data_IF_224934309286
#
_entry.id   IF_224934309286
#
_cell.length_a   1.000
_cell.length_b   1.000
_cell.length_c   1.000
_cell.angle_alpha   90.00
_cell.angle_beta   90.00
_cell.angle_gamma   90.00
#
_symmetry.space_group_name_H-M   'P 1'
#
loop_
_entity.id
_entity.type
_entity.pdbx_description
1 polymer ?
#
# COMPACT_ATOMS: atom_id res chain seq x y z
N UNK A 1 -12.99 18.42 -10.53
CA UNK A 1 -13.49 17.20 -10.98
C UNK A 1 -14.91 17.50 -11.22
N UNK A 2 -15.86 18.23 -10.68
CA UNK A 2 -17.19 19.30 -11.05
C UNK A 2 -16.64 20.28 -10.98
N UNK A 3 -16.03 21.21 -10.92
CA UNK A 3 -16.16 22.69 -11.55
C UNK A 3 -15.99 23.01 -12.87
N UNK A 4 -17.37 23.47 -12.98
CA UNK A 4 -17.40 24.48 -14.17
C UNK A 4 -16.67 24.92 -15.11
N UNK A 5 -15.96 25.22 -16.10
CA UNK A 5 -14.66 25.92 -16.94
C UNK A 5 -15.87 27.37 -17.02
N UNK A 6 -15.27 28.18 -16.41
CA UNK A 6 -15.61 29.51 -16.95
C UNK A 6 -14.35 30.74 -17.78
N UNK A 7 -14.77 31.99 -18.37
CA UNK A 7 -13.52 32.44 -19.07
C UNK A 7 -12.78 32.93 -18.66
N UNK A 8 -12.14 33.10 -17.41
CA UNK A 8 -11.19 32.99 -16.25
C UNK A 8 -10.77 31.71 -15.81
N UNK A 9 -11.40 30.67 -15.64
CA UNK A 9 -10.90 29.60 -14.93
C UNK A 9 -11.11 27.89 -15.70
N UNK A 10 -10.14 27.54 -16.69
CA UNK A 10 -10.19 26.45 -17.17
C UNK A 10 -10.13 25.10 -16.41
N UNK A 11 -11.09 24.98 -15.77
CA UNK A 11 -11.05 23.47 -15.34
C UNK A 11 -10.84 22.59 -16.20
N UNK A 12 -10.52 21.22 -16.42
CA UNK A 12 -10.19 20.25 -16.82
C UNK A 12 -12.04 19.29 -16.47
N UNK A 13 -12.40 18.91 -18.14
CA UNK A 13 -13.56 18.04 -17.76
C UNK A 13 -12.97 16.41 -17.34
N UNK A 14 -14.02 16.25 -16.92
CA UNK A 14 -13.52 14.56 -16.25
C UNK A 14 -15.10 13.74 -16.91
N UNK A 15 -15.12 12.47 -17.03
CA UNK A 15 -16.09 11.54 -17.62
C UNK A 15 -16.99 11.24 -16.68
N UNK A 16 -16.75 11.22 -14.92
CA UNK A 16 -17.70 11.26 -14.20
C UNK A 16 -18.51 12.40 -13.98
N UNK A 17 -18.34 13.51 -14.61
CA UNK A 17 -19.35 14.78 -14.79
C UNK A 17 -20.27 14.30 -15.98
N UNK A 18 -20.49 13.28 -17.16
CA UNK A 18 -21.35 12.25 -17.51
C UNK A 18 -22.25 11.87 -16.48
N UNK A 19 -21.32 10.63 -16.17
CA UNK A 19 -22.24 9.51 -15.59
C UNK A 19 -22.98 10.33 -14.13
N UNK A 20 -22.44 10.69 -13.32
CA UNK A 20 -23.13 11.06 -12.14
C UNK A 20 -23.03 12.99 -11.42
N UNK A 21 -24.32 13.20 -10.78
CA UNK A 21 -24.32 14.91 -10.25
C UNK A 21 -23.38 14.40 -9.30
N UNK A 22 -22.86 15.99 -9.00
CA UNK A 22 -21.73 15.98 -7.93
C UNK A 22 -22.46 15.58 -6.82
N UNK A 23 -24.02 15.76 -6.42
CA UNK A 23 -24.58 15.81 -5.33
C UNK A 23 -24.91 14.15 -5.17
N UNK A 24 -25.72 13.26 -6.14
CA UNK A 24 -25.31 11.80 -6.33
C UNK A 24 -23.92 11.05 -5.82
N UNK A 25 -22.88 11.81 -6.62
CA UNK A 25 -21.46 11.37 -5.78
C UNK A 25 -20.94 11.39 -4.37
N UNK A 26 -21.62 12.53 -3.86
CA UNK A 26 -21.61 13.29 -2.58
C UNK A 26 -22.46 11.77 -1.35
N UNK A 27 -23.46 11.83 -2.40
CA UNK A 27 -24.51 11.44 -1.61
C UNK A 27 -24.12 9.35 -1.20
N UNK A 28 -23.49 8.83 -2.60
CA UNK A 28 -22.53 7.50 -2.46
C UNK A 28 -21.52 7.61 -1.47
N UNK A 29 -20.24 8.46 -1.77
CA UNK A 29 -19.47 8.87 -1.17
C UNK A 29 -19.35 8.86 0.61
N UNK A 30 -21.04 9.43 0.70
CA UNK A 30 -20.77 9.52 2.40
C UNK A 30 -21.74 7.84 3.23
N UNK A 31 -22.49 7.36 1.96
CA UNK A 31 -23.31 6.32 2.47
C UNK A 31 -22.62 4.60 1.89
N UNK A 32 -21.62 5.05 1.27
CA UNK A 32 -21.06 3.43 0.68
C UNK A 32 -20.71 3.09 2.37
N UNK A 33 -20.04 1.60 2.28
CA UNK A 33 -19.75 0.97 3.35
C UNK A 33 -19.34 -0.49 2.54
N UNK A 34 -18.13 -0.92 3.28
CA UNK A 34 -17.57 -2.13 3.15
C UNK A 34 -17.43 -2.62 4.12
N UNK A 35 -18.24 -2.70 4.88
CA UNK A 35 -18.91 -3.60 6.38
C UNK A 35 -20.38 -3.52 6.74
N UNK A 36 -20.58 -4.19 7.58
CA UNK A 36 -22.56 -4.27 7.82
C UNK A 36 -22.30 -3.57 9.04
N UNK A 37 -23.09 -2.68 8.88
CA UNK A 37 -22.41 -1.34 10.65
C UNK A 37 -23.48 -2.44 11.89
N UNK A 38 -24.04 -2.75 11.67
CA UNK A 38 -25.01 -3.73 12.81
C UNK A 38 -24.50 -5.10 12.82
N UNK A 39 -23.34 -5.58 12.28
CA UNK A 39 -23.03 -7.06 12.74
C UNK A 39 -20.98 -6.65 12.78
N UNK A 40 -21.27 -5.71 13.93
CA UNK A 40 -19.77 -5.96 14.14
C UNK A 40 -19.32 -6.70 15.40
N UNK A 41 -18.90 -7.69 15.05
CA UNK A 41 -19.19 -8.94 16.13
C UNK A 41 -17.55 -9.59 17.05
N UNK A 42 -16.42 -9.01 15.90
CA UNK A 42 -15.18 -9.60 16.46
C UNK A 42 -14.78 -8.71 17.83
N UNK A 43 -14.31 -9.48 18.67
CA UNK A 43 -14.08 -8.90 20.08
C UNK A 43 -11.90 -8.35 19.82
N UNK A 44 -11.26 -8.59 19.28
CA UNK A 44 -10.01 -8.46 19.19
C UNK A 44 -9.10 -7.50 18.19
N UNK A 45 -10.01 -7.45 17.08
CA UNK A 45 -10.41 -6.15 16.24
C UNK A 45 -10.57 -4.73 16.94
N UNK A 46 -9.39 -3.91 16.82
CA UNK A 46 -10.49 -2.60 16.49
C UNK A 46 -11.17 -2.46 15.97
N UNK A 47 -12.02 -1.12 15.71
CA UNK A 47 -13.54 -1.16 15.08
C UNK A 47 -13.55 -0.85 13.43
N UNK A 48 -12.29 -0.16 13.34
CA UNK A 48 -11.80 0.47 12.39
C UNK A 48 -11.08 -0.41 11.80
N UNK A 49 -10.74 -1.38 11.83
CA UNK A 49 -9.83 -2.42 11.04
C UNK A 49 -11.14 -3.71 11.03
N UNK A 50 -11.98 -3.50 11.77
CA UNK A 50 -12.98 -4.83 11.60
C UNK A 50 -13.91 -3.84 10.39
N UNK A 51 -13.42 -2.47 10.35
CA UNK A 51 -14.43 -2.22 9.13
C UNK A 51 -14.23 -2.15 7.85
N UNK A 52 -13.25 -3.09 7.66
CA UNK A 52 -12.48 -3.12 7.04
C UNK A 52 -11.96 -4.73 6.36
N UNK A 53 -11.84 -5.81 6.89
CA UNK A 53 -11.34 -6.97 7.28
C UNK A 53 -12.13 -7.95 6.39
N UNK A 54 -12.57 -8.12 6.21
CA UNK A 54 -13.41 -8.78 5.23
C UNK A 54 -12.94 -8.85 3.43
N UNK A 55 -12.24 -7.29 3.42
CA UNK A 55 -12.57 -6.91 2.50
C UNK A 55 -10.61 -7.14 2.41
N UNK A 56 -9.84 -6.55 3.19
CA UNK A 56 -8.81 -7.41 3.62
C UNK A 56 -7.94 -8.62 3.45
N UNK A 57 -8.82 -9.37 4.06
CA UNK A 57 -8.97 -10.91 3.85
C UNK A 57 -9.06 -11.65 2.72
N UNK A 58 -9.95 -10.80 1.80
CA UNK A 58 -10.23 -11.32 0.41
C UNK A 58 -9.00 -10.68 -0.55
N UNK A 59 -8.73 -9.53 -0.32
CA UNK A 59 -7.44 -8.93 -1.34
C UNK A 59 -6.59 -9.92 -1.30
N UNK A 60 -6.50 -9.93 0.02
CA UNK A 60 -4.67 -11.11 0.52
C UNK A 60 -5.24 -12.36 -0.12
N UNK A 61 -6.10 -13.15 0.37
CA UNK A 61 -6.43 -14.46 -0.28
C UNK A 61 -6.02 -14.81 -1.89
N UNK A 62 -7.06 -13.36 -2.67
CA UNK A 62 -7.11 -13.47 -3.78
C UNK A 62 -5.59 -13.24 -4.49
N UNK A 63 -4.62 -12.17 -3.78
CA UNK A 63 -3.11 -11.67 -4.18
C UNK A 63 -2.37 -12.99 -4.38
N UNK A 64 -2.61 -14.01 -3.46
CA UNK A 64 -1.68 -15.20 -3.06
C UNK A 64 -2.41 -16.66 -4.50
N UNK A 65 -3.56 -16.15 -4.91
CA UNK A 65 -4.34 -16.95 -5.44
C UNK A 65 -4.29 -16.71 -7.22
N UNK A 66 -3.19 -15.37 -7.40
CA UNK A 66 -2.83 -14.40 -9.17
C UNK A 66 -1.75 -14.57 -8.93
N UNK A 67 -0.81 -14.72 -7.66
CA UNK A 67 0.57 -14.50 -7.68
C UNK A 67 1.37 -15.50 -7.12
N UNK A 68 1.94 -16.59 -7.78
CA UNK A 68 2.98 -17.59 -7.33
C UNK A 68 4.17 -16.59 -6.91
N UNK A 69 4.34 -16.30 -5.29
CA UNK A 69 5.17 -15.94 -5.08
C UNK A 69 7.06 -16.84 -5.04
N UNK A 70 7.62 -16.11 -5.83
CA UNK A 70 9.09 -16.45 -5.73
C UNK A 70 10.03 -16.45 -4.74
N UNK A 71 11.28 -16.96 -4.53
CA UNK A 71 11.83 -17.03 -3.19
C UNK A 71 12.12 -16.01 -2.56
N UNK A 72 12.30 -14.79 -3.34
CA UNK A 72 13.16 -13.61 -2.86
C UNK A 72 12.20 -12.39 -2.37
N UNK A 73 12.10 -12.20 -1.03
CA UNK A 73 10.77 -11.19 -0.53
C UNK A 73 11.16 -9.84 0.48
N UNK A 74 10.33 -8.83 0.51
CA UNK A 74 10.09 -8.16 1.53
C UNK A 74 9.83 -8.11 2.50
N UNK A 75 10.04 -7.93 3.58
CA UNK A 75 9.51 -7.25 4.85
C UNK A 75 9.31 -6.18 5.37
N UNK A 76 8.46 -4.83 5.40
CA UNK A 76 8.62 -3.58 5.67
C UNK A 76 7.19 -3.06 6.49
N UNK A 77 6.94 -1.96 6.87
CA UNK A 77 5.91 -1.17 7.25
C UNK A 77 5.63 -0.37 5.47
N UNK A 78 4.10 -0.05 5.73
CA UNK A 78 3.48 0.51 4.49
C UNK A 78 3.31 1.79 5.64
N UNK A 79 2.76 2.98 5.05
CA UNK A 79 1.88 4.46 5.82
C UNK A 79 0.62 4.53 5.22
N UNK A 80 -0.52 4.62 5.91
CA UNK A 80 -1.49 4.98 4.97
C UNK A 80 -2.17 6.39 5.83
N UNK A 81 -2.18 7.42 4.82
CA UNK A 81 -2.41 8.38 5.66
C UNK A 81 -3.17 8.89 5.96
N UNK A 82 -3.93 8.85 7.47
CA UNK A 82 -5.05 9.85 7.82
C UNK A 82 -4.50 10.84 9.14
N UNK A 83 -5.38 12.04 9.15
CA UNK A 83 -4.72 12.77 9.92
C UNK A 83 -6.12 13.26 10.69
N UNK A 84 -7.67 12.20 10.83
CA UNK A 84 -8.72 12.69 11.98
C UNK A 84 -8.14 11.85 13.26
N UNK A 85 -9.40 12.17 14.14
CA UNK A 85 -9.10 10.84 15.30
C UNK A 85 -9.14 9.72 15.29
N UNK A 86 -8.24 8.95 15.37
CA UNK A 86 -8.58 7.71 16.18
C UNK A 86 -7.24 7.27 16.57
N UNK A 87 -7.18 6.13 17.48
CA UNK A 87 -6.63 5.69 18.38
C UNK A 87 -5.04 4.57 17.67
N UNK A 88 -5.91 4.03 16.57
CA UNK A 88 -4.84 3.03 15.76
C UNK A 88 -3.85 3.75 14.98
N UNK A 89 -4.10 4.94 15.19
CA UNK A 89 -2.46 6.06 14.21
C UNK A 89 -1.49 5.67 14.80
N UNK A 90 -0.62 6.25 13.97
CA UNK A 90 1.30 5.68 14.43
C UNK A 90 1.59 7.28 13.88
N UNK A 91 2.55 7.57 14.56
CA UNK A 91 3.52 8.67 14.19
C UNK A 91 4.88 8.26 13.72
N UNK A 92 5.34 8.17 12.79
CA UNK A 92 6.32 7.35 12.24
C UNK A 92 7.30 8.62 11.92
N UNK A 93 8.55 9.26 12.46
CA UNK A 93 9.27 10.23 11.76
C UNK A 93 9.97 9.94 10.98
N UNK A 94 10.29 10.89 9.95
CA UNK A 94 10.95 10.34 8.61
C UNK A 94 10.71 9.89 7.10
N UNK A 95 9.15 8.99 7.25
CA UNK A 95 8.52 8.58 6.84
C UNK A 95 7.96 9.98 6.08
N UNK A 96 7.60 9.80 4.59
CA UNK A 96 6.95 11.26 3.66
C UNK A 96 5.65 11.35 4.28
N UNK A 97 5.09 10.42 4.60
CA UNK A 97 3.46 10.59 5.54
C UNK A 97 4.04 10.32 6.89
N UNK A 98 4.02 11.03 7.84
CA UNK A 98 4.90 10.94 9.30
C UNK A 98 3.79 10.39 10.24
N UNK A 99 2.03 10.68 9.67
CA UNK A 99 1.28 9.94 10.67
C UNK A 99 0.02 9.45 9.68
N UNK A 100 -0.39 8.35 10.33
CA UNK A 100 -1.82 7.70 9.94
C UNK A 100 -2.01 5.94 10.15
N UNK A 101 -2.45 5.39 9.79
CA UNK A 101 -2.29 3.88 9.75
C UNK A 101 -0.90 3.63 9.44
N UNK A 102 -0.20 2.38 10.64
CA UNK A 102 0.71 1.71 9.91
C UNK A 102 0.32 -0.05 9.78
N UNK A 103 0.73 -0.32 8.56
CA UNK A 103 0.80 -1.47 8.22
C UNK A 103 1.97 -2.41 7.66
N UNK A 104 2.02 -3.82 8.44
CA UNK A 104 2.66 -4.16 7.99
C UNK A 104 3.03 -5.14 6.60
N UNK A 105 3.69 -5.46 6.21
CA UNK A 105 3.58 -6.05 4.68
C UNK A 105 4.67 -6.82 4.29
N UNK A 106 4.11 -7.80 3.48
CA UNK A 106 5.17 -9.17 2.74
C UNK A 106 4.65 -8.60 1.39
N UNK A 107 6.24 -8.37 0.50
CA UNK A 107 5.73 -8.04 -0.49
C UNK A 107 6.88 -8.22 -1.84
N UNK A 108 6.55 -8.28 -3.03
CA UNK A 108 7.64 -8.96 -4.04
C UNK A 108 7.25 -7.72 -5.60
N UNK A 109 8.66 -7.05 -5.60
CA UNK A 109 8.39 -6.54 -7.13
C UNK A 109 7.43 -5.10 -7.05
N UNK A 110 7.00 -4.64 -5.72
CA UNK A 110 6.12 -4.03 -5.51
C UNK A 110 4.80 -4.62 -5.27
N UNK A 111 4.47 -5.65 -5.75
CA UNK A 111 3.18 -6.21 -5.92
C UNK A 111 2.88 -6.92 -4.01
N UNK A 112 2.00 -6.31 -3.51
CA UNK A 112 1.66 -6.46 -1.90
C UNK A 112 1.05 -8.19 -2.01
N UNK A 113 1.69 -9.12 -0.76
CA UNK A 113 0.93 -10.59 -1.00
C UNK A 113 0.46 -10.79 0.37
N UNK A 114 0.86 -10.08 1.64
CA UNK A 114 0.03 -10.24 2.59
C UNK A 114 0.55 -9.20 3.53
N UNK A 115 -0.23 -8.69 4.55
CA UNK A 115 -0.30 -7.73 5.37
C UNK A 115 -0.99 -8.01 6.98
N UNK A 116 -0.48 -7.33 7.99
CA UNK A 116 -0.77 -7.02 9.78
C UNK A 116 -1.38 -5.37 9.70
N UNK A 117 -2.51 -5.14 10.08
CA UNK A 117 -2.53 -3.96 10.98
C UNK A 117 -1.95 -3.59 12.38
N UNK A 118 -1.04 -2.48 12.27
CA UNK A 118 -0.21 -2.29 13.66
C UNK A 118 -1.34 -1.75 14.51
N UNK A 119 -1.79 -2.28 15.91
CA UNK A 119 -1.97 -1.61 17.15
C UNK A 119 -1.54 -1.36 17.80
N UNK A 120 -0.92 0.28 18.09
CA UNK A 120 -0.44 1.14 19.02
C UNK A 120 -0.81 1.01 20.43
N UNK A 121 -0.45 -0.13 20.51
CA UNK A 121 0.14 0.11 22.85
C UNK A 121 0.94 -1.28 23.24
N UNK A 122 1.59 -0.96 24.23
CA UNK A 122 2.32 -1.92 25.03
C UNK A 122 1.62 -3.52 25.09
N UNK A 123 0.40 -3.48 25.41
CA UNK A 123 -0.48 -4.75 25.45
C UNK A 123 -0.59 -5.77 24.57
N UNK A 124 -0.40 -5.13 23.53
CA UNK A 124 -0.68 -5.77 22.29
C UNK A 124 0.23 -6.34 21.22
N UNK A 125 1.21 -5.14 20.99
CA UNK A 125 1.96 -5.17 19.95
C UNK A 125 1.60 -5.50 18.59
N UNK A 126 2.51 -5.88 17.62
CA UNK A 126 2.71 -5.43 16.11
C UNK A 126 1.33 -6.99 15.77
N UNK A 127 1.56 -7.77 16.90
CA UNK A 127 0.76 -9.12 16.36
C UNK A 127 0.03 -9.95 17.09
N UNK A 128 -0.70 -9.32 17.92
CA UNK A 128 -1.74 -9.81 18.68
C UNK A 128 -2.91 -9.95 18.03
N UNK A 129 -3.10 -10.09 16.39
CA UNK A 129 -4.12 -10.58 15.95
C UNK A 129 -4.04 -12.04 15.09
N UNK A 130 -2.99 -12.79 15.65
CA UNK A 130 -2.95 -14.13 15.95
C UNK A 130 -4.37 -14.69 16.63
N UNK A 131 -5.16 -15.40 16.05
CA UNK A 131 -6.62 -15.41 16.99
C UNK A 131 -5.94 -15.88 18.21
N UNK A 132 -6.25 -15.33 19.46
CA UNK A 132 -5.57 -15.98 20.85
C UNK A 132 -5.52 -17.27 21.00
N UNK A 133 -4.51 -18.24 21.10
CA UNK A 133 -4.27 -19.77 20.80
C UNK A 133 -4.92 -19.17 22.80
N UNK A 134 -5.33 -19.96 23.40
CA UNK A 134 -5.31 -20.41 24.54
C UNK A 134 -4.02 -20.20 25.48
N UNK A 135 -4.02 -19.41 26.44
CA UNK A 135 -2.57 -19.43 27.05
C UNK A 135 -1.78 -20.23 27.56
N UNK A 136 -2.67 -21.47 28.07
CA UNK A 136 -2.82 -22.85 28.34
C UNK A 136 -1.84 -23.53 27.35
N UNK A 137 -2.76 -23.48 25.92
CA UNK A 137 -1.67 -24.12 24.69
C UNK A 137 -0.37 -23.54 24.48
N UNK A 138 -0.27 -21.84 24.25
CA UNK A 138 0.80 -21.52 24.11
C UNK A 138 1.67 -21.74 25.00
N UNK A 139 1.58 -21.63 25.99
CA UNK A 139 2.17 -21.94 27.10
C UNK A 139 3.18 -23.38 27.11
N UNK A 140 2.24 -24.30 26.35
CA UNK A 140 2.47 -26.00 26.25
C UNK A 140 3.40 -26.06 25.42
N UNK A 141 3.28 -25.29 24.53
CA UNK A 141 4.12 -25.26 23.02
C UNK A 141 5.37 -24.20 23.02
N UNK A 142 5.24 -23.54 24.33
CA UNK A 142 6.73 -22.69 24.38
C UNK A 142 7.29 -23.83 25.08
N UNK A 143 6.85 -24.59 25.91
CA UNK A 143 7.62 -25.43 27.20
C UNK A 143 8.35 -26.28 26.08
N UNK A 144 7.18 -26.98 25.28
CA UNK A 144 7.92 -28.03 24.32
C UNK A 144 9.01 -27.71 23.53
N UNK A 145 8.96 -26.15 22.55
CA UNK A 145 10.01 -25.78 22.07
C UNK A 145 11.54 -25.70 22.93
N UNK A 146 10.71 -25.23 24.09
CA UNK A 146 12.50 -24.95 25.09
C UNK A 146 13.21 -26.21 25.85
N UNK A 147 12.39 -26.90 26.06
CA UNK A 147 12.60 -28.61 26.22
C UNK A 147 13.46 -29.21 24.55
N UNK A 148 13.16 -28.88 23.24
CA UNK A 148 13.89 -29.13 22.76
C UNK A 148 15.12 -28.63 21.80
N UNK A 149 15.54 -27.55 22.43
CA UNK A 149 16.03 -26.33 22.44
C UNK A 149 15.98 -25.41 21.10
N UNK A 150 14.32 -25.71 20.90
CA UNK A 150 14.33 -24.85 19.03
C UNK A 150 13.83 -23.66 19.49
N UNK A 151 13.60 -23.30 21.06
CA UNK A 151 13.11 -22.01 21.27
C UNK A 151 13.63 -20.89 21.05
N UNK A 152 13.16 -19.91 20.34
CA UNK A 152 14.31 -18.52 20.24
C UNK A 152 13.58 -17.58 20.79
N UNK A 153 13.67 -16.87 21.52
CA UNK A 153 12.71 -15.18 21.97
C UNK A 153 12.88 -14.38 20.71
N UNK A 154 12.03 -14.05 20.53
CA UNK A 154 11.54 -12.87 19.33
C UNK A 154 10.83 -11.69 19.91
N UNK A 155 11.35 -10.95 19.78
CA UNK A 155 10.39 -9.01 20.27
C UNK A 155 9.25 -9.44 19.70
N UNK A 156 8.26 -8.71 20.05
CA UNK A 156 6.90 -8.26 19.37
C UNK A 156 6.92 -7.89 18.03
N UNK A 157 7.61 -7.18 17.62
CA UNK A 157 7.83 -6.54 16.29
C UNK A 157 8.85 -7.57 15.59
N UNK A 158 9.83 -8.45 15.83
CA UNK A 158 10.46 -9.39 15.00
C UNK A 158 9.24 -10.53 15.27
N UNK A 159 8.40 -11.23 15.56
CA UNK A 159 7.30 -11.91 15.46
C UNK A 159 6.53 -11.52 13.88
N UNK A 160 6.25 -10.28 13.84
CA UNK A 160 5.60 -9.79 12.78
C UNK A 160 6.30 -10.45 11.63
N UNK A 161 7.16 -10.17 11.14
CA UNK A 161 8.32 -11.24 9.95
C UNK A 161 7.51 -12.52 9.73
N UNK A 162 7.72 -13.28 11.15
CA UNK A 162 7.44 -14.74 11.38
C UNK A 162 5.88 -14.82 11.19
N UNK A 163 4.86 -14.18 11.45
CA UNK A 163 3.59 -14.33 11.12
C UNK A 163 3.39 -14.17 9.79
N UNK A 164 3.62 -12.95 8.89
CA UNK A 164 3.77 -12.86 7.50
C UNK A 164 4.52 -13.73 6.62
N UNK A 165 5.47 -14.13 7.02
CA UNK A 165 5.70 -15.30 6.17
C UNK A 165 4.90 -16.83 6.43
N UNK A 166 4.99 -17.43 7.50
CA UNK A 166 3.40 -17.97 7.86
C UNK A 166 1.83 -17.78 7.23
N UNK A 167 2.04 -16.90 6.74
CA UNK A 167 0.77 -16.26 5.79
C UNK A 167 0.66 -16.57 4.67
N UNK A 168 2.03 -16.88 4.00
CA UNK A 168 2.36 -17.56 2.44
C UNK A 168 2.10 -18.81 2.57
N UNK A 169 2.32 -19.09 1.18
CA UNK A 169 2.42 -21.04 0.62
C UNK A 169 3.41 -21.17 0.96
N UNK A 170 3.31 -22.76 0.85
CA UNK A 170 4.23 -23.56 1.79
C UNK A 170 5.38 -23.50 0.81
N UNK A 171 6.47 -23.05 0.99
CA UNK A 171 7.45 -22.50 0.08
C UNK A 171 8.98 -22.67 0.92
N UNK A 172 10.00 -22.56 0.63
CA UNK A 172 11.63 -21.90 1.03
C UNK A 172 12.07 -20.27 0.51
N UNK A 173 11.12 -19.50 1.73
CA UNK A 173 11.34 -18.22 1.42
C UNK A 173 13.20 -17.27 1.37
N UNK A 174 13.52 -16.38 0.83
CA UNK A 174 14.97 -15.76 1.07
C UNK A 174 14.06 -14.36 1.21
N UNK A 175 14.06 -14.01 2.71
CA UNK A 175 13.26 -12.65 3.59
C UNK A 175 13.97 -11.39 3.74
N UNK A 176 13.89 -10.52 3.22
CA UNK A 176 14.80 -9.08 3.33
C UNK A 176 14.45 -8.45 4.38
N UNK A 177 14.83 -7.65 4.86
CA UNK A 177 14.13 -6.83 6.11
C UNK A 177 14.89 -6.24 6.78
N UNK A 178 14.41 -5.25 7.06
CA UNK A 178 15.03 -3.18 7.56
C UNK A 178 15.76 -3.73 9.03
N UNK A 179 16.90 -2.90 9.49
CA UNK A 179 17.33 -2.84 11.18
C UNK A 179 16.08 -2.77 11.75
N UNK A 180 14.85 -2.10 11.48
CA UNK A 180 13.92 -2.34 12.76
C UNK A 180 13.20 -4.30 12.78
N UNK A 181 13.89 -4.81 12.17
CA UNK A 181 13.55 -6.23 12.66
C UNK A 181 14.76 -7.06 13.31
N UNK A 182 15.89 -6.85 12.57
CA UNK A 182 17.10 -7.65 12.63
C UNK A 182 17.58 -7.47 13.69
N UNK A 183 17.93 -9.12 14.25
CA UNK A 183 18.69 -9.57 15.38
C UNK A 183 19.20 -11.08 15.21
N UNK A 184 20.38 -11.93 15.32
CA UNK A 184 20.50 -12.99 15.26
C UNK A 184 19.72 -13.89 15.99
N UNK A 185 18.67 -13.48 16.36
CA UNK A 185 17.09 -14.28 17.20
C UNK A 185 16.46 -15.10 15.68
N UNK A 186 15.89 -13.45 15.18
CA UNK A 186 15.12 -13.64 14.23
C UNK A 186 15.91 -14.52 13.11
N UNK A 187 16.76 -14.49 12.68
CA UNK A 187 17.31 -15.05 11.48
C UNK A 187 18.02 -16.64 11.79
N UNK A 188 18.19 -16.90 13.19
CA UNK A 188 18.04 -18.21 13.50
C UNK A 188 17.06 -18.94 13.19
N UNK A 189 15.73 -18.63 13.83
CA UNK A 189 14.47 -18.61 13.96
C UNK A 189 14.27 -18.74 12.32
N UNK A 190 14.11 -18.25 11.65
CA UNK A 190 13.47 -17.99 10.38
C UNK A 190 14.34 -19.46 9.67
N UNK A 191 15.73 -19.38 10.15
CA UNK A 191 16.79 -20.48 9.23
C UNK A 191 16.29 -21.57 9.74
N UNK A 192 15.90 -21.88 11.44
CA UNK A 192 14.69 -23.33 11.63
C UNK A 192 13.35 -23.59 11.24
N UNK A 193 13.38 -22.67 10.58
CA UNK A 193 11.82 -22.88 9.50
C UNK A 193 11.92 -22.97 8.50
N UNK A 194 13.18 -23.35 7.84
CA UNK A 194 13.58 -23.37 6.17
C UNK A 194 13.30 -22.12 5.69
N UNK A 195 14.15 -21.14 5.77
CA UNK A 195 13.74 -19.51 5.47
C UNK A 195 15.21 -19.28 5.32
N UNK A 196 15.90 -18.42 4.36
CA UNK A 196 16.91 -17.33 4.60
C UNK A 196 16.24 -16.08 5.00
N UNK A 197 17.61 -15.19 5.63
CA UNK A 197 17.22 -14.20 5.78
C UNK A 197 18.18 -13.13 5.38
N UNK A 198 17.90 -12.07 4.81
CA UNK A 198 19.04 -11.09 4.68
C UNK A 198 18.75 -9.64 5.31
N UNK A 199 19.43 -8.50 5.96
CA UNK A 199 18.62 -7.47 6.83
C UNK A 199 20.09 -6.57 7.04
N UNK A 200 19.85 -5.33 6.96
CA UNK A 200 20.77 -4.12 7.25
C UNK A 200 20.44 -4.32 9.06
N UNK A 201 21.64 -3.82 9.82
CA UNK A 201 21.64 -4.55 11.34
C UNK A 201 22.09 -3.22 12.15
N UNK A 202 21.33 -3.42 13.16
CA UNK A 202 21.51 -2.03 14.19
C UNK A 202 23.02 -2.35 15.40
N UNK A 203 23.60 -1.41 15.83
CA UNK A 203 24.88 -1.72 16.93
C UNK A 203 24.44 -2.05 18.20
N UNK A 204 22.93 -2.22 18.30
CA UNK A 204 22.06 -3.18 19.40
C UNK A 204 21.49 -4.61 18.90
N UNK A 205 21.87 -4.76 18.17
CA UNK A 205 21.06 -6.16 17.66
C UNK A 205 21.96 -7.56 18.02
N UNK A 206 23.23 -7.35 18.57
CA UNK A 206 23.99 -8.75 19.36
C UNK A 206 25.00 -9.31 17.72
N UNK A 207 25.84 -8.08 17.46
CA UNK A 207 26.58 -7.62 16.35
C UNK A 207 28.01 -7.86 17.57
N UNK A 208 29.06 -8.65 16.68
CA UNK A 208 30.52 -8.47 17.12
C UNK A 208 30.53 -7.28 17.43
N UNK A 209 31.28 -6.90 18.38
CA UNK A 209 31.53 -5.96 19.51
C UNK A 209 32.62 -5.16 18.20
N UNK A 210 33.47 -5.52 18.11
CA UNK A 210 34.51 -4.66 16.86
C UNK A 210 33.43 -4.34 15.67
N UNK A 211 32.49 -4.66 15.12
CA UNK A 211 31.95 -4.19 14.25
C UNK A 211 31.04 -3.38 14.87
N UNK A 212 30.42 -3.20 16.19
CA UNK A 212 29.67 -2.18 16.49
C UNK A 212 30.72 -0.95 17.05
N UNK A 213 31.61 -1.11 17.05
CA UNK A 213 33.01 -0.42 17.53
C UNK A 213 33.37 0.64 15.59
N UNK A 214 33.55 -0.56 15.03
CA UNK A 214 34.15 0.10 13.40
C UNK A 214 32.64 1.02 13.21
N UNK A 215 31.55 0.79 13.69
CA UNK A 215 30.34 1.52 13.06
C UNK A 215 30.08 3.16 13.93
N UNK A 216 30.69 2.94 14.95
CA UNK A 216 31.25 4.23 15.60
C UNK A 216 32.33 4.67 14.82
N UNK A 217 33.45 4.05 14.79
CA UNK A 217 34.64 4.80 13.50
C UNK A 217 34.13 5.08 12.24
N UNK A 218 33.14 4.46 11.68
CA UNK A 218 32.53 4.94 10.25
C UNK A 218 31.63 6.31 10.48
N UNK A 219 31.46 6.35 11.51
CA UNK A 219 31.21 7.87 12.12
C UNK A 219 32.06 8.84 12.20
N UNK A 220 33.29 8.37 12.66
CA UNK A 220 34.46 9.32 13.18
C UNK A 220 35.88 8.43 11.90
N UNK A 221 35.70 8.11 10.76
CA UNK A 221 36.25 8.14 9.34
C UNK A 221 37.25 6.78 9.71
N UNK A 222 37.22 5.65 10.21
CA UNK A 222 37.98 4.04 10.15
C UNK A 222 36.95 3.09 10.31
N UNK A 223 38.03 1.80 10.11
CA UNK A 223 37.89 0.48 9.39
C UNK A 223 38.56 -0.67 10.17
N UNK A 224 38.35 -2.05 10.02
CA UNK A 224 37.70 -2.53 9.21
C UNK A 224 37.25 -4.19 9.42
N UNK A 225 36.58 -5.14 9.73
CA UNK A 225 36.39 -6.53 9.12
C UNK A 225 36.36 -6.92 11.07
N UNK A 226 35.93 -8.24 11.47
CA UNK A 226 35.04 -9.90 10.50
C UNK A 226 35.18 -10.65 12.07
N UNK A 227 34.25 -11.46 12.18
CA UNK A 227 33.09 -12.63 11.67
C UNK A 227 32.01 -13.54 12.42
N UNK A 228 31.66 -14.07 12.17
CA UNK A 228 30.66 -15.48 13.18
C UNK A 228 29.83 -15.93 13.27
N UNK A 229 29.41 -16.87 13.01
CA UNK A 229 28.18 -18.04 12.38
C UNK A 229 26.72 -17.52 12.08
N UNK A 230 25.58 -16.76 12.54
CA UNK A 230 24.93 -15.85 11.45
C UNK A 230 25.74 -15.00 10.73
N UNK A 231 26.01 -15.51 9.40
CA UNK A 231 27.18 -14.30 8.88
C UNK A 231 26.80 -12.70 9.01
N UNK A 232 27.90 -12.13 9.71
CA UNK A 232 27.59 -10.62 10.53
C UNK A 232 28.73 -10.09 9.06
N UNK A 233 28.52 -8.99 8.57
CA UNK A 233 29.02 -8.39 7.24
C UNK A 233 28.83 -7.14 7.15
N UNK A 234 30.34 -6.12 7.56
CA UNK A 234 30.48 -4.95 7.80
C UNK A 234 30.96 -4.72 6.08
N UNK A 235 30.26 -3.71 5.56
CA UNK A 235 30.70 -2.86 4.18
C UNK A 235 30.75 -1.70 3.85
N UNK A 236 31.64 -0.85 3.45
CA UNK A 236 31.69 0.18 3.73
C UNK A 236 31.70 1.18 2.22
N UNK A 237 30.35 1.32 1.96
CA UNK A 237 30.47 2.54 0.43
C UNK A 237 30.35 3.60 0.98
N UNK A 238 29.80 4.78 0.94
CA UNK A 238 29.37 6.10 1.38
C UNK A 238 29.36 6.03 2.61
N UNK A 239 28.55 4.88 3.41
CA UNK A 239 28.69 4.56 4.96
C UNK A 239 29.06 3.22 5.06
N UNK A 240 29.53 2.88 6.38
CA UNK A 240 29.41 1.56 6.72
C UNK A 240 28.45 0.92 7.30
N UNK A 241 28.06 0.05 6.39
CA UNK A 241 26.26 -0.68 6.34
C UNK A 241 26.71 -1.78 7.02
N UNK A 242 26.25 -2.77 8.26
CA UNK A 242 25.86 -3.65 8.81
C UNK A 242 25.03 -4.79 8.24
N UNK A 243 25.59 -5.88 7.59
CA UNK A 243 24.52 -6.62 7.12
C UNK A 243 24.39 -8.13 8.31
N UNK A 244 23.04 -9.00 8.62
CA UNK A 244 23.01 -9.76 9.20
C UNK A 244 22.42 -10.80 8.29
N UNK A 245 23.03 -11.97 7.69
CA UNK A 245 22.50 -13.48 6.84
C UNK A 245 22.44 -14.22 6.76
N UNK A 246 21.86 -15.50 6.81
CA UNK A 246 21.63 -16.65 6.74
C UNK A 246 21.85 -17.65 5.23
N UNK A 247 22.07 -16.44 4.33
CA UNK A 247 22.04 -16.96 3.23
C UNK A 247 23.98 -17.06 2.50
N UNK A 248 24.11 -15.52 2.98
CA UNK A 248 25.70 -15.44 2.50
C UNK A 248 26.74 -15.94 2.75
N UNK A 249 27.94 -15.84 2.29
CA UNK A 249 29.19 -16.32 3.39
C UNK A 249 29.63 -14.84 3.45
N UNK A 250 29.74 -14.12 2.70
CA UNK A 250 30.39 -12.55 2.87
C UNK A 250 31.86 -12.55 2.34
N UNK A 251 31.88 -13.24 1.83
CA UNK A 251 33.45 -13.76 0.52
C UNK A 251 32.72 -12.97 -0.56
N UNK A 252 31.67 -13.60 -1.51
CA UNK A 252 31.23 -13.47 -2.47
C UNK A 252 31.56 -11.91 -2.76
N UNK A 253 31.62 -12.03 -4.36
CA UNK A 253 31.75 -10.47 -5.13
C UNK A 253 31.20 -10.17 -6.21
N UNK A 254 30.84 -9.46 -6.84
CA UNK A 254 29.97 -9.07 -7.83
C UNK A 254 30.48 -7.56 -7.96
N UNK A 255 30.68 -7.69 -9.81
CA UNK A 255 30.99 -6.11 -10.51
C UNK A 255 29.62 -5.31 -10.38
N UNK A 256 29.52 -3.70 -10.18
CA UNK A 256 28.57 -2.91 -10.10
C UNK A 256 28.77 -1.91 -10.59
N UNK A 257 28.26 -1.13 -11.21
CA UNK A 257 28.72 0.22 -11.78
C UNK A 257 27.96 0.77 -10.68
N UNK A 258 28.68 2.04 -10.42
CA UNK A 258 28.51 2.98 -9.21
C UNK A 258 29.09 4.17 -9.33
N UNK A 259 28.45 5.23 -9.10
CA UNK A 259 28.00 6.61 -9.08
C UNK A 259 29.28 7.37 -8.03
N UNK A 260 29.98 7.81 -8.26
CA UNK A 260 30.64 8.59 -7.50
C UNK A 260 29.64 9.98 -6.50
N UNK A 261 29.41 9.34 -5.04
CA UNK A 261 28.79 10.05 -4.10
C UNK A 261 29.00 11.61 -4.15
N UNK A 262 27.77 12.22 -4.76
CA UNK A 262 27.80 14.02 -4.53
C UNK A 262 27.73 14.44 -2.72
N UNK A 263 28.36 14.14 -2.13
CA UNK A 263 27.55 14.90 -0.36
C UNK A 263 29.28 15.08 0.06
N UNK A 264 29.04 15.88 0.76
CA UNK A 264 30.51 16.63 1.58
C UNK A 264 30.46 16.28 2.64
N UNK A 265 29.67 15.44 3.09
CA UNK A 265 29.93 14.24 4.56
C UNK A 265 31.54 13.59 4.49
N UNK A 266 31.93 13.91 5.54
CA UNK A 266 33.29 13.25 6.19
C UNK A 266 33.44 11.79 5.71
N UNK A 267 32.51 11.14 6.05
CA UNK A 267 32.09 9.76 5.61
C UNK A 267 32.08 9.05 3.86
N UNK A 268 31.86 9.92 3.17
CA UNK A 268 32.23 10.02 1.88
C UNK A 268 33.40 10.05 1.19
N UNK A 269 34.66 11.02 1.77
CA UNK A 269 35.87 10.81 1.31
C UNK A 269 36.56 9.95 1.09
N UNK A 270 36.59 8.88 1.50
CA UNK A 270 36.79 7.51 1.46
C UNK A 270 36.49 6.78 -0.30
N UNK A 271 35.56 6.97 -0.46
CA UNK A 271 35.39 6.73 -1.47
C UNK A 271 35.06 7.65 -2.40
N UNK A 272 34.88 8.60 -2.26
CA UNK A 272 35.12 9.40 -3.55
C UNK A 272 36.89 9.79 -3.72
N UNK A 273 37.94 9.40 -3.21
CA UNK A 273 39.12 8.95 -3.31
C UNK A 273 39.43 8.01 -4.25
N UNK A 274 38.85 6.75 -4.28
CA UNK A 274 38.31 5.51 -4.96
C UNK A 274 38.09 5.73 -6.45
N UNK A 275 37.33 6.42 -6.49
CA UNK A 275 36.43 7.06 -7.43
C UNK A 275 37.33 8.12 -8.47
N UNK A 276 38.40 8.69 -7.92
CA UNK A 276 38.99 9.84 -8.32
C UNK A 276 38.16 10.91 -9.02
N UNK A 277 38.19 11.35 -9.57
CA UNK A 277 37.44 12.26 -10.58
C UNK A 277 36.52 11.15 -11.62
N UNK A 278 36.46 10.29 -11.71
CA UNK A 278 35.43 8.87 -12.96
C UNK A 278 34.19 9.27 -12.13
N UNK A 279 33.37 10.14 -12.55
CA UNK A 279 31.76 10.25 -12.04
C UNK A 279 31.02 8.83 -11.89
N UNK A 280 31.06 7.92 -12.48
CA UNK A 280 31.01 6.16 -12.50
C UNK A 280 31.85 5.39 -12.57
N UNK A 281 31.86 4.59 -11.82
CA UNK A 281 33.26 3.24 -12.15
C UNK A 281 32.49 1.82 -11.63
N UNK A 282 33.11 0.94 -12.34
CA UNK A 282 32.89 -0.27 -12.36
C UNK A 282 33.12 -1.04 -11.18
N UNK A 283 33.54 -1.49 -9.97
CA UNK A 283 33.72 -2.58 -9.12
C UNK A 283 33.08 -3.61 -8.74
N UNK A 284 33.93 -4.51 -7.49
CA UNK A 284 33.18 -5.77 -7.36
C UNK A 284 32.75 -5.05 -5.47
N UNK A 285 31.87 -5.38 -5.31
CA UNK A 285 30.83 -5.24 -3.90
C UNK A 285 30.13 -6.31 -3.54
N UNK A 286 30.57 -6.55 -1.89
CA UNK A 286 29.97 -7.82 -1.75
C UNK A 286 28.29 -8.15 -2.28
N UNK A 287 28.25 -9.36 -2.61
CA UNK A 287 27.17 -10.34 -3.12
C UNK A 287 25.85 -9.73 -2.43
N UNK A 288 25.78 -9.93 -1.09
CA UNK A 288 24.82 -9.61 0.31
C UNK A 288 24.43 -7.83 0.00
N UNK A 289 25.55 -7.37 -0.41
CA UNK A 289 24.95 -5.66 -0.19
C UNK A 289 24.58 -5.44 -1.61
N UNK A 290 24.80 -6.19 -2.76
CA UNK A 290 24.38 -5.69 -4.02
C UNK A 290 22.62 -6.65 -4.13
N UNK A 291 22.63 -8.14 -3.60
CA UNK A 291 21.17 -8.60 -3.32
C UNK A 291 20.23 -8.07 -2.86
N UNK A 292 20.77 -6.94 -1.86
CA UNK A 292 19.74 -6.35 -0.35
C UNK A 292 19.43 -5.19 -0.94
N UNK A 293 20.08 -4.37 -1.75
CA UNK A 293 19.59 -3.06 -2.54
C UNK A 293 18.55 -3.64 -3.42
N UNK A 294 19.24 -4.27 -4.19
CA UNK A 294 17.76 -5.31 -5.19
C UNK A 294 16.05 -5.58 -5.04
N UNK A 295 16.46 -6.09 -3.95
CA UNK A 295 15.40 -7.34 -3.20
C UNK A 295 14.99 -5.81 -2.30
N UNK A 296 14.85 -5.36 -1.32
CA UNK A 296 14.72 -5.10 -0.03
C UNK A 296 13.36 -3.96 -0.24
N UNK A 297 13.78 -2.94 -1.24
CA UNK A 297 12.52 -2.02 -1.99
C UNK A 297 11.29 -2.49 -2.41
N UNK A 298 10.77 -3.32 -2.26
CA UNK A 298 9.38 -4.37 -2.98
C UNK A 298 8.63 -3.53 -2.29
N UNK A 299 8.22 -3.28 -0.88
CA UNK A 299 7.32 -2.46 -0.16
C UNK A 299 7.49 -1.10 -0.48
N UNK A 300 8.47 -0.51 -0.52
CA UNK A 300 8.70 1.10 -0.94
C UNK A 300 8.21 0.93 -2.62
N UNK A 301 8.39 0.22 -2.80
CA UNK A 301 8.10 0.06 -4.60
C UNK A 301 6.31 -0.05 -4.65
N UNK A 302 5.86 -0.48 -3.93
CA UNK A 302 4.15 -0.71 -3.88
C UNK A 302 3.62 0.58 -3.37
N UNK A 303 4.45 1.14 -2.34
CA UNK A 303 3.64 2.64 -2.04
C UNK A 303 3.53 3.58 -2.39
N UNK A 304 4.68 3.65 -3.28
CA UNK A 304 5.32 4.50 -4.66
C UNK A 304 4.07 4.09 -5.67
N UNK A 305 4.32 3.26 -5.98
CA UNK A 305 3.24 2.85 -6.91
C UNK A 305 1.62 3.39 -6.41
N UNK A 306 1.09 3.47 -5.19
CA UNK A 306 -0.09 3.75 -4.43
C UNK A 306 -0.05 4.98 -4.73
N UNK A 307 1.20 5.87 -4.17
CA UNK A 307 1.18 7.22 -3.81
C UNK A 307 0.82 7.90 -5.15
N UNK A 308 1.46 7.58 -6.17
CA UNK A 308 1.78 8.51 -7.54
C UNK A 308 0.17 8.48 -8.02
N UNK A 309 -0.66 7.69 -8.06
CA UNK A 309 -2.42 8.36 -8.22
C UNK A 309 -3.16 8.36 -7.61
N UNK A 310 -2.86 7.90 -6.03
CA UNK A 310 -3.42 8.01 -4.71
C UNK A 310 -4.93 9.00 -5.12
N UNK A 311 -6.01 8.46 -4.18
CA UNK A 311 -6.92 8.79 -4.16
C UNK A 311 -7.11 10.17 -3.29
N UNK A 312 -7.40 11.08 -3.99
CA UNK A 312 -7.23 12.96 -3.52
C UNK A 312 -8.34 13.48 -2.79
N UNK A 313 -9.43 12.24 -2.37
CA UNK A 313 -10.60 13.32 -1.79
C UNK A 313 -10.28 13.18 -0.39
N UNK A 314 -10.73 14.31 0.00
CA UNK A 314 -10.62 14.43 1.92
C UNK A 314 -11.46 14.04 2.29
N UNK A 315 -11.36 12.37 3.38
CA UNK A 315 -11.40 11.64 4.13
C UNK A 315 -12.48 12.44 5.32
N UNK A 316 -13.50 12.17 5.57
CA UNK A 316 -14.21 12.78 7.01
C UNK A 316 -15.25 12.14 7.44
N UNK A 317 -15.37 10.88 7.03
CA UNK A 317 -16.27 9.92 7.63
C UNK A 317 -16.29 8.58 8.57
N UNK A 318 -14.86 8.82 9.26
CA UNK A 318 -15.06 7.77 9.73
C UNK A 318 -13.39 7.11 9.39
N UNK A 319 -12.34 6.76 10.47
CA UNK A 319 -11.06 6.04 10.09
C UNK A 319 -10.89 5.00 8.88
N UNK A 320 -11.52 4.39 8.71
CA UNK A 320 -12.13 3.44 8.19
C UNK A 320 -11.90 3.28 6.37
N UNK A 321 -12.43 4.68 6.48
CA UNK A 321 -12.39 5.19 4.74
C UNK A 321 -10.44 5.17 3.97
N UNK A 322 -10.16 5.99 5.12
CA UNK A 322 -8.61 5.37 4.85
C UNK A 322 -8.40 4.32 4.38
N UNK A 323 -7.86 3.23 5.61
CA UNK A 323 -8.08 2.03 4.62
C UNK A 323 -8.46 1.47 3.90
N UNK A 324 -9.72 1.45 3.79
CA UNK A 324 -10.65 1.03 2.24
C UNK A 324 -10.25 1.82 0.97
N UNK A 325 -10.00 3.03 0.85
CA UNK A 325 -10.13 3.89 -0.63
C UNK A 325 -8.66 4.00 -0.46
N UNK A 326 -7.93 4.67 0.16
CA UNK A 326 -6.22 4.96 0.47
C UNK A 326 -5.51 3.63 0.55
N UNK A 327 -5.69 2.60 0.83
CA UNK A 327 -5.22 1.10 1.13
C UNK A 327 -5.46 0.11 0.28
N UNK A 328 -6.33 -0.67 0.22
CA UNK A 328 -7.39 -1.76 0.13
C UNK A 328 -7.59 -1.48 -1.69
N UNK A 329 -8.64 -0.42 -1.86
CA UNK A 329 -8.64 -0.07 -3.14
C UNK A 329 -7.26 -0.03 -4.03
N UNK A 330 -6.45 1.05 -3.60
CA UNK A 330 -5.39 1.12 -4.22
C UNK A 330 -3.97 0.39 -4.41
N UNK A 331 -3.90 -0.56 -3.50
CA UNK A 331 -3.44 -2.39 -3.14
C UNK A 331 -4.16 -3.19 -4.60
N UNK A 332 -5.70 -3.13 -5.10
CA UNK A 332 -6.13 -4.11 -5.72
C UNK A 332 -6.04 -3.07 -7.38
N UNK A 333 -5.62 -1.99 -7.38
CA UNK A 333 -5.52 -1.49 -8.72
C UNK A 333 -3.88 -1.54 -9.25
N UNK A 334 -2.99 -1.67 -7.88
CA UNK A 334 -1.43 -2.06 -8.00
C UNK A 334 -1.31 -3.49 -8.48
N UNK A 335 -2.19 -3.87 -7.62
CA UNK A 335 -1.83 -5.65 -7.76
C UNK A 335 -2.60 -5.84 -8.96
N UNK A 336 -3.39 -5.66 -9.64
CA UNK A 336 -3.81 -5.77 -10.71
C UNK A 336 -3.30 -5.16 -11.86
N UNK A 337 -2.42 -3.92 -11.61
CA UNK A 337 -1.45 -3.17 -12.76
C UNK A 337 -0.05 -3.88 -12.90
N UNK A 338 0.14 -4.49 -11.88
CA UNK A 338 1.20 -5.43 -12.08
C UNK A 338 1.35 -6.86 -12.68
N UNK A 339 -0.16 -7.64 -12.01
CA UNK A 339 -0.64 -8.72 -13.12
C UNK A 339 -0.64 -8.77 -14.17
N UNK A 340 -0.79 -7.77 -15.18
CA UNK A 340 -1.03 -7.51 -16.26
C UNK A 340 0.30 -7.40 -17.06
N UNK A 341 1.31 -6.34 -16.03
CA UNK A 341 2.89 -5.86 -16.21
C UNK A 341 3.52 -7.00 -16.50
N UNK A 342 3.44 -8.31 -15.91
CA UNK A 342 4.43 -9.66 -15.91
C UNK A 342 3.79 -10.74 -15.65
N UNK A 343 2.48 -10.92 -15.89
CA UNK A 343 2.10 -11.95 -16.47
C UNK A 343 1.49 -12.26 -17.77
N UNK A 344 1.09 -13.03 -18.67
CA UNK A 344 1.19 -13.19 -19.91
C UNK A 344 -0.74 -12.75 -20.58
N UNK A 345 -0.71 -11.92 -20.09
CA UNK A 345 -2.44 -11.66 -20.70
C UNK A 345 -2.47 -11.86 -22.05
N UNK A 346 -3.49 -11.80 -22.68
CA UNK A 346 -4.16 -12.25 -24.17
C UNK A 346 -4.07 -10.47 -24.59
N UNK A 347 -4.48 -9.35 -24.07
CA UNK A 347 -4.40 -7.88 -24.55
C UNK A 347 -3.50 -7.44 -24.61
N UNK A 348 -2.87 -6.63 -25.10
CA UNK A 348 -1.48 -5.63 -25.17
C UNK A 348 -1.90 -5.08 -23.90
N UNK A 349 -0.29 -5.19 -23.43
CA UNK A 349 0.09 -4.84 -22.16
C UNK A 349 0.22 -3.24 -22.19
N UNK A 350 -0.32 -2.26 -20.86
CA UNK A 350 -0.31 -1.54 -20.55
C UNK A 350 0.68 -1.27 -20.15
N UNK A 351 1.56 0.17 -20.42
CA UNK A 351 2.89 0.66 -19.91
C UNK A 351 2.66 1.86 -18.59
N UNK A 352 1.39 2.06 -18.41
CA UNK A 352 1.27 2.95 -17.08
C UNK A 352 0.36 2.72 -16.34
N UNK A 353 0.31 2.87 -15.27
CA UNK A 353 -0.95 3.46 -14.37
C UNK A 353 -2.84 3.63 -14.70
N UNK A 354 -2.19 4.74 -15.10
CA UNK A 354 -3.38 5.98 -15.82
C UNK A 354 -3.81 5.09 -16.37
N UNK A 355 -3.46 4.47 -18.05
CA UNK A 355 -3.92 3.55 -18.70
C UNK A 355 -4.46 2.65 -18.61
N UNK A 356 -3.99 1.96 -17.56
CA UNK A 356 -4.75 0.53 -17.48
C UNK A 356 -6.13 1.01 -16.27
N UNK A 357 -5.53 2.15 -15.50
CA UNK A 357 -7.37 2.60 -14.77
C UNK A 357 -8.30 3.22 -15.43
N UNK A 358 -8.08 3.82 -16.45
CA UNK A 358 -8.93 4.22 -17.58
C UNK A 358 -9.31 2.81 -18.47
N UNK A 359 -8.61 1.65 -18.60
CA UNK A 359 -9.39 0.59 -19.27
C UNK A 359 -10.55 -0.11 -18.19
N UNK A 360 -9.77 -0.28 -17.06
CA UNK A 360 -11.13 -0.70 -15.45
C UNK A 360 -12.28 0.19 -15.64
N UNK A 361 -12.01 1.49 -15.90
CA UNK A 361 -13.32 2.66 -15.56
C UNK A 361 -14.30 2.57 -16.85
N UNK A 362 -13.62 2.39 -17.82
CA UNK A 362 -14.25 2.16 -19.36
C UNK A 362 -15.03 0.82 -18.99
N UNK A 363 -14.71 -0.51 -19.02
CA UNK A 363 -15.18 -1.72 -18.61
C UNK A 363 -15.40 -1.87 -17.60
N UNK A 364 -15.66 -1.11 -16.35
CA UNK A 364 -17.24 -1.06 -15.35
C UNK A 364 -18.40 -0.35 -15.63
N UNK A 365 -17.90 1.12 -16.52
CA UNK A 365 -19.21 1.58 -17.28
C UNK A 365 -19.92 0.65 -18.29
N UNK A 366 -18.88 0.18 -19.40
CA UNK A 366 -20.09 -0.80 -20.46
C UNK A 366 -20.76 -1.93 -19.44
N UNK A 367 -19.96 -2.58 -18.35
CA UNK A 367 -20.75 -3.53 -17.64
C UNK A 367 -21.70 -3.24 -16.65
N UNK A 368 -21.92 -2.31 -16.24
CA UNK A 368 -22.89 -1.72 -15.22
C UNK A 368 -23.78 -0.87 -15.50
N UNK A 369 -23.35 -0.26 -16.50
CA UNK A 369 -24.15 0.74 -17.48
C UNK A 369 -23.88 1.01 -18.94
N UNK A 370 -24.69 -0.45 -19.69
CA UNK A 370 -24.44 -0.64 -20.99
C UNK A 370 -25.53 0.51 -21.34
N UNK A 371 -26.44 0.82 -21.49
CA UNK A 371 -27.25 1.49 -21.90
C UNK A 371 -27.09 3.22 -21.94
N UNK A 372 -26.28 3.59 -21.39
CA UNK A 372 -25.95 5.02 -20.78
C UNK A 372 -25.42 5.31 -22.02
N UNK A 373 -26.51 6.30 -22.25
CA UNK A 373 -26.80 7.23 -23.63
C UNK A 373 -26.32 8.64 -22.96
N UNK A 374 -25.26 8.91 -21.95
CA UNK A 374 -24.56 10.09 -21.07
C UNK A 374 -25.73 11.28 -20.82
N UNK A 375 -25.72 11.89 -19.28
CA UNK A 375 -26.67 12.83 -19.02
C UNK A 375 -25.84 13.71 -20.03
N UNK A 376 -27.02 14.60 -20.81
CA UNK A 376 -26.49 15.63 -21.59
C UNK A 376 -25.59 16.47 -20.64
N UNK A 377 -24.74 17.37 -20.99
CA UNK A 377 -24.19 18.30 -19.71
C UNK A 377 -24.88 19.81 -20.38
N UNK A 378 -25.58 19.80 -21.44
CA UNK A 378 -25.93 21.15 -21.87
C UNK A 378 -27.43 20.52 -22.36
N UNK A 379 -28.36 21.66 -22.58
CA UNK A 379 -29.54 20.95 -23.86
C UNK A 379 -29.41 21.76 -25.25
N UNK A 380 -28.00 21.59 -25.61
CA UNK A 380 -27.21 21.95 -26.87
C UNK A 380 -25.94 21.18 -27.12
N UNK A 381 -26.50 20.48 -28.29
CA UNK A 381 -25.97 19.21 -29.12
C UNK A 381 -24.18 19.40 -29.14
N UNK A 382 -23.26 20.57 -28.46
CA UNK A 382 -21.54 20.55 -28.97
C UNK A 382 -21.46 20.35 -27.54
N UNK A 383 -20.23 19.50 -27.40
CA UNK A 383 -19.34 19.13 -25.89
C UNK A 383 -18.06 19.63 -26.10
N UNK A 384 -17.83 20.21 -27.67
CA UNK A 384 -16.24 21.26 -28.01
C UNK A 384 -16.60 22.20 -28.70
N UNK A 385 -17.06 23.17 -27.78
CA UNK A 385 -17.07 24.71 -28.23
C UNK A 385 -15.74 25.20 -27.67
N UNK A 386 -15.54 25.91 -28.58
CA UNK A 386 -13.87 26.58 -28.53
C UNK A 386 -14.79 28.09 -27.47
N UNK A 387 -13.55 28.61 -26.99
CA UNK A 387 -13.82 30.64 -25.92
C UNK A 387 -14.91 31.41 -26.63
N UNK A 388 -15.03 31.36 -28.10
CA UNK A 388 -15.82 32.41 -28.10
C UNK A 388 -16.86 32.06 -28.33
N UNK A 389 -17.66 30.55 -28.67
CA UNK A 389 -18.98 29.58 -28.86
C UNK A 389 -19.54 29.82 -27.41
N UNK A 390 -18.79 30.03 -26.88
CA UNK A 390 -19.24 29.92 -25.24
C UNK A 390 -20.16 30.95 -25.05
N UNK A 391 -19.88 32.41 -25.28
CA UNK A 391 -21.01 33.18 -25.77
C UNK A 391 -22.37 33.60 -26.21
N UNK A 392 -22.43 33.03 -26.83
CA UNK A 392 -24.09 32.16 -27.75
C UNK A 392 -24.15 31.04 -28.06
N UNK A 393 -24.93 30.36 -27.47
CA UNK A 393 -25.17 29.09 -27.19
C UNK A 393 -26.44 29.27 -28.24
N UNK A 394 -26.86 28.44 -29.23
CA UNK A 394 -28.76 28.32 -29.32
C UNK A 394 -28.93 27.18 -29.26
N UNK A 395 -30.23 27.21 -29.13
CA UNK A 395 -31.47 26.65 -28.48
C UNK A 395 -32.27 25.89 -29.08
N UNK A 396 -32.37 26.40 -30.58
CA UNK A 396 -33.80 26.07 -31.80
C UNK A 396 -34.05 27.55 -32.38
N UNK A 397 -34.46 27.56 -32.83
CA UNK A 397 -35.18 28.40 -34.01
C UNK A 397 -35.46 29.98 -34.80
N UNK A 398 -35.20 30.61 -32.64
CA UNK A 398 -35.62 32.11 -32.78
C UNK A 398 -34.44 32.41 -31.43
N UNK A 399 -33.74 31.62 -30.94
CA UNK A 399 -32.93 32.70 -29.30
C UNK A 399 -31.87 31.93 -29.29
N UNK A 400 -30.53 32.74 -29.25
CA UNK A 400 -29.45 32.91 -28.81
C UNK A 400 -29.12 33.11 -26.94
N UNK A 401 -28.32 32.39 -26.51
CA UNK A 401 -28.42 32.59 -25.16
C UNK A 401 -26.51 32.42 -24.47
N UNK A 402 -26.50 32.98 -23.70
CA UNK A 402 -25.15 32.78 -22.92
C UNK A 402 -24.77 31.60 -22.39
N UNK A 403 -23.24 30.83 -22.19
CA UNK A 403 -23.45 29.61 -21.37
C UNK A 403 -23.90 29.68 -19.95
N UNK A 404 -24.60 28.78 -19.88
CA UNK A 404 -24.65 29.13 -18.43
C UNK A 404 -23.72 28.83 -17.28
N UNK A 405 -22.51 27.79 -17.79
CA UNK A 405 -21.08 27.85 -17.01
C UNK A 405 -20.39 29.10 -16.76
N UNK A 406 -20.42 29.56 -18.12
CA UNK A 406 -19.85 31.26 -17.99
C UNK A 406 -20.34 31.89 -17.32
N UNK A 407 -21.76 32.09 -17.21
CA UNK A 407 -22.91 32.85 -15.97
C UNK A 407 -22.20 31.84 -14.33
N UNK A 408 -21.28 31.70 -14.43
CA UNK A 408 -21.13 30.62 -13.10
C UNK A 408 -21.74 29.85 -12.35
N UNK A 409 -22.33 29.22 -13.04
CA UNK A 409 -24.08 28.14 -12.85
C UNK A 409 -22.66 26.95 -12.44
N UNK A 410 -23.05 26.03 -11.49
CA UNK A 410 -22.29 25.19 -11.10
C UNK A 410 -23.57 24.12 -11.56
N UNK A 411 -22.71 22.74 -12.34
CA UNK A 411 -24.07 22.01 -13.01
C UNK A 411 -24.09 20.88 -11.68
N UNK A 412 -25.90 20.91 -11.71
CA UNK A 412 -26.28 19.95 -10.48
C UNK A 412 -27.13 20.66 -9.69
N UNK A 413 -26.80 22.43 -9.63
CA UNK A 413 -27.52 22.90 -8.44
C UNK A 413 -28.96 22.67 -9.06
N UNK A 414 -29.97 22.90 -8.50
CA UNK A 414 -31.63 22.56 -8.77
C UNK A 414 -31.92 24.07 -8.68
N UNK A 415 -32.81 24.80 -9.74
CA UNK A 415 -33.25 25.58 -9.62
C UNK A 415 -34.41 26.82 -8.86
N UNK A 416 -34.58 25.82 -8.38
CA UNK A 416 -36.43 26.40 -7.77
C UNK A 416 -36.44 25.94 -6.31
N UNK A 417 -37.15 26.28 -5.82
CA UNK A 417 -38.13 25.59 -4.33
C UNK A 417 -38.79 24.92 -4.17
N UNK A 418 -38.79 23.72 -5.38
CA UNK A 418 -39.67 22.72 -5.61
C UNK A 418 -39.72 22.07 -4.02
N UNK A 419 -40.28 21.29 -3.57
CA UNK A 419 -40.30 20.52 -2.04
C UNK A 419 -39.75 19.07 -2.11
N UNK A 420 -38.88 18.59 -1.59
CA UNK A 420 -38.60 17.50 -1.36
C UNK A 420 -39.29 16.50 -1.73
N UNK A 421 -39.55 15.89 -3.01
CA UNK A 421 -40.66 14.69 -2.66
C UNK A 421 -39.22 13.60 -2.04
N UNK A 422 -40.03 12.80 -1.36
CA UNK A 422 -39.36 11.75 -0.56
C UNK A 422 -38.87 10.68 -1.91
N UNK A 423 -37.70 9.76 -1.57
CA UNK A 423 -37.70 9.20 -2.48
C UNK A 423 -38.58 8.05 -2.15
N UNK A 424 -39.67 7.35 -3.34
CA UNK A 424 -40.21 6.30 -3.20
C UNK A 424 -40.26 4.95 -2.89
N UNK A 425 -40.27 4.13 -2.28
CA UNK A 425 -39.45 2.41 -2.54
C UNK A 425 -40.03 2.13 -3.72
N UNK A 426 -38.52 1.27 -3.93
CA UNK A 426 -38.63 0.47 -5.15
C UNK A 426 -39.17 -0.70 -4.68
N UNK A 427 -40.49 -1.33 -5.35
CA UNK A 427 -41.29 -2.33 -5.30
C UNK A 427 -40.17 -3.50 -6.01
N UNK A 428 -39.31 -4.32 -5.64
CA UNK A 428 -38.56 -4.57 -6.43
C UNK A 428 -37.63 -5.90 -5.71
N UNK A 429 -39.07 -6.08 -4.49
CA UNK A 429 -38.95 -7.31 -3.78
C UNK A 429 -40.09 -8.03 -2.65
N UNK A 430 -41.00 -8.11 -3.63
CA UNK A 430 -42.44 -9.09 -2.28
C UNK A 430 -41.87 -9.99 -3.20
N UNK A 431 -42.02 -11.44 -2.13
CA UNK A 431 -42.34 -12.64 -2.52
C UNK A 431 -43.73 -12.75 -1.93
N UNK A 432 -44.53 -13.80 -3.18
CA UNK A 432 -45.33 -14.29 -2.84
C UNK A 432 -46.00 -14.56 -1.35
N UNK A 433 -47.05 -14.25 -0.19
CA UNK A 433 -47.55 -14.18 0.46
C UNK A 433 -49.08 -14.59 0.49
N UNK A 434 -49.43 -15.93 0.58
CA UNK A 434 -50.60 -16.30 0.31
C UNK A 434 -51.89 -15.53 0.81
N UNK A 435 -53.16 -15.06 0.48
CA UNK A 435 -53.87 -14.58 1.52
C UNK A 435 -54.73 -15.89 2.06
N UNK A 436 -54.95 -15.42 3.46
CA UNK A 436 -55.97 -16.72 3.71
C UNK A 436 -57.62 -16.87 3.54
N UNK A 437 -58.22 -17.95 2.96
CA UNK A 437 -59.29 -17.88 2.49
C UNK A 437 -59.94 -17.85 4.02
N UNK A 438 -61.26 -16.64 3.92
CA UNK A 438 -61.98 -16.44 5.01
C UNK A 438 -63.01 -18.22 4.83
N UNK A 439 -63.24 -18.27 6.20
CA UNK A 439 -64.86 -19.21 6.35
C UNK A 439 -65.71 -19.04 7.12
N UNK A 440 -66.64 -19.27 6.89
CA UNK A 440 -68.11 -18.82 7.29
C UNK A 440 -68.14 -18.06 8.88
#
# INVERSE_FOLDING_TARGET
HWETSHPEHYAPDHPIRRLMTYDRFQLLQRHIRVFNPFNISDIHLPRVFQAVDNWSEHIQRVSLDLWTPGTNLAVDECMTRFTGRSYETTKVPNKPTPLGFKSWVAAQKGFFLQWIWHQPKKRYGPVALVKKKDPIQLSRQLRSQRRRGLYTPLNPTQSVVVALVNKLPKARYHVFIDNLFSSANLFTHLRRLGHGATGTARRNCGIYKPFVQLKVDDTAGRNLLRFGEVNQIAWKDNSLVLFLTSVFKGDELVKRKRKRPNTMEARARPIQRFFGDEAVKDFNIPLVAAIYNDEMNHVDRGDQLRASLGYNHRIRRGPWQALAWTFLLEIALVNSYLLQLHGNPSWKRYKSQTAWRSCIVDALIAAFSPDYKGRKLYRSGHDNLSHPDHQLIYRGRTKNSRCHACLGHRCGVARSQAQERALAEINGNRGRKEAPKSRK
#
